data_IF_149836163593
#
_entry.id   IF_149836163593
#
_cell.length_a   1.000
_cell.length_b   1.000
_cell.length_c   1.000
_cell.angle_alpha   90.00
_cell.angle_beta   90.00
_cell.angle_gamma   90.00
#
_symmetry.space_group_name_H-M   'P 1'
#
loop_
_entity.id
_entity.type
_entity.pdbx_description
1 polymer ?
#
# COMPACT_ATOMS: atom_id res chain seq x y z
N UNK A 1 -22.23 8.19 4.42
CA UNK A 1 -21.05 7.99 4.76
C UNK A 1 -20.25 6.76 3.99
N UNK A 2 -18.97 6.93 3.74
CA UNK A 2 -18.15 6.42 2.82
C UNK A 2 -17.13 4.94 3.76
N UNK A 3 -17.95 4.00 3.07
CA UNK A 3 -17.70 2.86 3.58
C UNK A 3 -16.06 2.75 3.89
N UNK A 4 -15.12 2.74 4.75
CA UNK A 4 -14.11 2.84 4.89
C UNK A 4 -13.28 1.27 4.33
N UNK A 5 -12.28 0.88 3.29
CA UNK A 5 -11.77 -0.49 2.88
C UNK A 5 -11.23 -0.90 3.74
N UNK A 6 -11.51 -1.91 4.08
CA UNK A 6 -11.14 -3.20 4.95
C UNK A 6 -10.34 -3.88 4.27
N UNK A 7 -8.90 -4.24 4.50
CA UNK A 7 -7.71 -4.83 4.59
C UNK A 7 -7.73 -6.14 5.11
N UNK A 8 -8.15 -7.40 4.63
CA UNK A 8 -8.14 -9.02 4.98
C UNK A 8 -6.70 -9.40 4.98
N UNK A 9 -6.00 -8.98 6.41
CA UNK A 9 -4.91 -9.07 6.55
C UNK A 9 -4.92 -10.44 6.62
N UNK A 10 -4.24 -11.62 5.78
CA UNK A 10 -4.05 -13.11 6.03
C UNK A 10 -2.50 -13.16 7.11
N UNK A 11 -2.84 -14.72 7.36
CA UNK A 11 -0.94 -14.90 7.93
C UNK A 11 0.06 -14.60 7.30
N UNK A 12 0.91 -14.07 7.39
CA UNK A 12 1.86 -13.58 7.03
C UNK A 12 2.82 -14.92 7.45
N UNK A 13 3.90 -15.59 7.21
CA UNK A 13 5.00 -15.85 7.27
C UNK A 13 6.20 -15.05 7.54
N UNK A 14 6.44 -15.18 9.07
CA UNK A 14 8.07 -14.58 9.39
C UNK A 14 9.15 -15.22 9.65
N UNK A 15 10.01 -14.74 10.30
CA UNK A 15 11.15 -15.44 11.06
C UNK A 15 10.17 -15.15 12.66
N UNK A 16 10.74 -16.27 13.27
CA UNK A 16 10.48 -16.46 14.78
C UNK A 16 10.90 -15.02 15.87
N UNK A 17 11.76 -14.82 15.38
CA UNK A 17 12.64 -13.52 15.90
C UNK A 17 11.85 -12.49 15.74
N UNK A 18 11.37 -11.95 14.14
CA UNK A 18 10.66 -11.34 14.33
C UNK A 18 8.79 -10.74 14.83
N UNK A 19 8.32 -12.04 14.94
CA UNK A 19 7.06 -12.62 15.63
C UNK A 19 7.33 -12.25 16.92
N UNK A 20 8.81 -12.51 17.44
CA UNK A 20 8.99 -12.45 19.54
C UNK A 20 9.18 -10.42 19.19
N UNK A 21 9.95 -9.81 18.31
CA UNK A 21 9.67 -8.64 18.55
C UNK A 21 8.33 -7.67 17.92
N UNK A 22 7.82 -8.45 17.29
CA UNK A 22 6.24 -8.23 17.40
C UNK A 22 5.24 -8.09 18.18
N UNK A 23 5.87 -9.25 19.06
CA UNK A 23 4.60 -9.43 19.87
C UNK A 23 5.47 -8.33 21.40
N UNK A 24 6.46 -8.37 21.73
CA UNK A 24 7.65 -7.18 22.44
C UNK A 24 6.79 -5.74 22.11
N UNK A 25 6.56 -5.28 21.00
CA UNK A 25 6.41 -3.94 20.73
C UNK A 25 4.15 -4.00 20.94
N UNK A 26 3.63 -4.82 20.71
CA UNK A 26 2.47 -4.76 21.04
C UNK A 26 2.25 -4.63 22.31
N UNK A 27 3.13 -5.78 23.32
CA UNK A 27 2.82 -5.32 24.73
C UNK A 27 3.23 -3.99 25.20
N UNK A 28 4.39 -3.61 24.75
CA UNK A 28 4.88 -2.30 25.31
C UNK A 28 4.01 -1.36 25.23
N UNK A 29 3.34 -1.61 23.64
CA UNK A 29 2.50 0.07 23.55
C UNK A 29 1.27 0.03 23.88
N UNK A 30 0.92 -1.13 24.34
CA UNK A 30 -0.43 -1.94 24.76
C UNK A 30 -1.51 -1.86 23.79
N UNK A 31 -1.11 -2.35 22.72
CA UNK A 31 -1.78 -2.31 21.60
C UNK A 31 -1.99 -3.87 21.23
N UNK A 32 -3.76 -3.92 20.43
CA UNK A 32 -3.89 -5.51 20.16
C UNK A 32 -2.63 -5.48 18.88
N UNK A 33 -1.93 -6.87 18.44
CA UNK A 33 -1.33 -6.68 17.14
C UNK A 33 -2.16 -6.39 15.69
N UNK A 34 -3.04 -6.40 15.77
CA UNK A 34 -4.01 -5.67 14.60
C UNK A 34 -4.21 -4.36 14.81
N UNK A 35 -4.02 -3.66 15.63
CA UNK A 35 -3.65 -2.13 15.52
C UNK A 35 -2.45 -1.71 15.32
N UNK A 36 -1.58 -1.86 16.00
CA UNK A 36 -0.13 -2.03 15.67
C UNK A 36 0.28 -2.70 14.32
N UNK A 37 -0.47 -3.29 13.45
CA UNK A 37 -0.43 -3.55 11.95
C UNK A 37 -1.06 -2.31 11.48
N UNK A 38 -1.95 -1.79 11.90
CA UNK A 38 -2.40 -1.00 11.34
C UNK A 38 -1.39 0.31 11.27
N UNK A 39 -1.11 0.59 12.21
CA UNK A 39 -0.26 1.55 12.42
C UNK A 39 1.10 1.82 11.73
N UNK A 40 1.96 0.42 12.07
CA UNK A 40 2.85 0.49 10.82
C UNK A 40 2.50 0.61 9.53
N UNK A 41 1.28 0.41 9.02
CA UNK A 41 0.88 0.60 7.68
C UNK A 41 0.66 1.38 7.47
N UNK A 42 0.10 2.73 8.15
CA UNK A 42 -0.23 3.68 8.11
C UNK A 42 0.95 4.69 8.15
N UNK A 43 1.66 3.93 8.93
CA UNK A 43 3.21 5.33 9.04
C UNK A 43 4.26 4.75 7.69
N UNK A 44 4.00 3.69 7.31
CA UNK A 44 4.74 3.04 6.45
C UNK A 44 4.71 4.14 5.31
N UNK A 45 3.46 4.24 4.85
CA UNK A 45 2.39 5.13 3.66
C UNK A 45 2.42 6.55 3.76
N UNK A 46 2.48 7.33 5.38
CA UNK A 46 2.74 8.77 5.61
C UNK A 46 3.99 8.81 5.19
N UNK A 47 5.40 8.04 5.35
CA UNK A 47 6.40 8.15 5.04
C UNK A 47 7.14 7.94 3.39
N UNK A 48 6.18 7.02 3.15
CA UNK A 48 6.92 6.66 1.51
C UNK A 48 6.14 6.66 0.62
N UNK A 49 4.96 7.20 0.57
CA UNK A 49 3.51 7.45 -0.51
C UNK A 49 4.09 8.44 -1.54
N UNK A 50 4.76 9.43 -1.04
CA UNK A 50 5.65 10.18 -2.26
C UNK A 50 6.55 9.80 -3.39
N UNK A 51 7.22 9.07 -2.46
CA UNK A 51 8.31 8.22 -3.44
C UNK A 51 7.74 6.92 -4.13
N UNK A 52 6.53 5.84 -3.66
CA UNK A 52 6.10 5.39 -4.70
C UNK A 52 5.35 5.92 -5.78
N UNK A 53 4.75 7.23 -5.33
CA UNK A 53 4.07 7.82 -6.52
C UNK A 53 5.11 8.06 -7.64
N UNK A 54 6.19 8.94 -7.17
CA UNK A 54 6.79 8.91 -8.15
C UNK A 54 7.68 8.25 -8.96
N UNK A 55 7.89 6.85 -8.18
CA UNK A 55 8.48 5.53 -8.80
C UNK A 55 7.50 4.96 -9.86
N UNK A 56 5.92 4.83 -9.72
CA UNK A 56 5.10 4.68 -10.68
C UNK A 56 4.87 5.83 -11.39
N UNK A 57 5.58 6.59 -11.72
CA UNK A 57 5.12 7.60 -12.66
C UNK A 57 6.69 7.43 -13.63
N UNK A 58 7.57 7.06 -13.24
CA UNK A 58 8.49 7.11 -13.73
C UNK A 58 8.67 5.40 -14.19
N UNK A 59 8.53 4.72 -14.12
CA UNK A 59 7.79 3.72 -14.64
C UNK A 59 6.80 3.76 -16.00
N UNK A 60 5.81 4.54 -15.06
CA UNK A 60 4.97 4.60 -16.52
C UNK A 60 5.49 5.74 -18.10
N UNK A 61 6.22 6.72 -17.66
CA UNK A 61 6.82 7.20 -18.71
C UNK A 61 7.60 6.57 -19.21
N UNK A 62 8.33 5.55 -18.51
CA UNK A 62 9.43 4.71 -19.33
C UNK A 62 9.04 3.94 -19.90
N UNK A 63 7.62 3.18 -20.09
CA UNK A 63 6.97 2.13 -20.79
C UNK A 63 6.42 2.42 -21.49
N UNK A 64 5.85 4.05 -21.59
CA UNK A 64 4.66 4.66 -22.69
C UNK A 64 3.19 4.05 -22.13
N UNK A 65 3.18 3.71 -20.37
CA UNK A 65 1.99 3.82 -19.89
C UNK A 65 1.21 4.89 -19.41
N UNK A 66 -0.19 4.80 -19.32
CA UNK A 66 -0.42 5.70 -18.27
C UNK A 66 -0.34 5.67 -16.53
N UNK A 67 -0.39 6.51 -16.36
CA UNK A 67 0.11 5.91 -14.13
C UNK A 67 -0.74 4.71 -13.71
N UNK A 68 -1.96 5.13 -14.07
CA UNK A 68 -3.40 3.83 -13.73
C UNK A 68 -2.62 2.85 -14.11
N UNK A 69 -1.92 2.42 -15.09
CA UNK A 69 -1.39 1.11 -16.07
C UNK A 69 -0.74 0.17 -15.50
N UNK A 70 0.54 1.67 -15.12
CA UNK A 70 1.95 1.17 -14.41
C UNK A 70 1.35 0.55 -12.82
N UNK A 71 0.48 1.30 -12.45
CA UNK A 71 0.61 0.95 -10.80
C UNK A 71 -0.33 -0.27 -10.80
N UNK A 72 -1.19 -0.79 -11.61
CA UNK A 72 -1.36 -1.72 -11.92
C UNK A 72 -1.19 -3.35 -11.93
N UNK A 73 0.04 -3.10 -13.20
CA UNK A 73 1.44 -3.74 -13.56
C UNK A 73 2.45 -4.17 -11.96
N UNK A 74 2.75 -3.04 -11.29
CA UNK A 74 3.45 -2.85 -10.61
C UNK A 74 3.10 -3.64 -9.14
N UNK A 75 1.29 -3.74 -9.30
CA UNK A 75 0.84 -4.28 -7.88
C UNK A 75 0.31 -5.45 -7.98
N UNK A 76 0.32 -6.13 -9.41
CA UNK A 76 -0.26 -7.38 -9.66
C UNK A 76 0.71 -8.35 -9.28
N UNK A 77 0.34 -9.25 -8.43
CA UNK A 77 1.03 -10.18 -7.66
C UNK A 77 1.74 -11.36 -8.45
N UNK A 78 0.89 -12.03 -9.71
CA UNK A 78 1.04 -13.13 -10.73
C UNK A 78 2.34 -11.74 -11.81
N UNK A 79 2.54 -10.96 -11.55
CA UNK A 79 3.10 -10.13 -12.96
C UNK A 79 4.53 -9.75 -11.98
N UNK A 80 5.88 -10.20 -12.46
CA UNK A 80 7.22 -9.73 -11.42
C UNK A 80 8.02 -9.46 -12.53
N UNK A 81 8.34 -8.41 -12.28
CA UNK A 81 10.33 -8.11 -12.93
C UNK A 81 10.80 -8.99 -13.01
N UNK A 82 11.63 -9.86 -14.29
CA UNK A 82 11.33 -8.76 -15.57
C UNK A 82 10.32 -8.90 -16.17
N UNK A 83 9.69 -7.76 -16.87
CA UNK A 83 8.55 -8.03 -17.88
C UNK A 83 8.47 -8.28 -19.00
N UNK A 84 7.50 -8.98 -19.53
CA UNK A 84 7.41 -9.15 -20.52
C UNK A 84 6.66 -8.81 -21.49
N UNK A 85 6.53 -8.70 -22.83
CA UNK A 85 5.87 -8.06 -23.63
C UNK A 85 4.59 -7.82 -23.37
N UNK A 86 4.22 -8.84 -23.19
CA UNK A 86 2.79 -9.66 -22.72
C UNK A 86 2.08 -8.88 -21.60
N UNK A 87 2.89 -8.84 -20.64
CA UNK A 87 2.60 -7.56 -19.29
C UNK A 87 2.38 -6.66 -19.46
N UNK A 88 3.12 -5.78 -20.75
CA UNK A 88 2.64 -4.59 -21.26
C UNK A 88 1.54 -4.67 -21.64
N UNK A 89 1.16 -5.29 -22.85
CA UNK A 89 -0.04 -5.87 -23.60
C UNK A 89 -1.52 -6.01 -22.95
N UNK A 90 -1.18 -6.40 -21.67
CA UNK A 90 -2.35 -6.75 -20.86
C UNK A 90 -2.79 -5.08 -20.00
N UNK A 91 -1.17 -4.36 -19.36
CA UNK A 91 -1.35 -3.48 -18.38
C UNK A 91 -1.75 -2.25 -19.54
N UNK A 92 -2.08 -2.48 -21.12
CA UNK A 92 -2.61 -1.51 -21.67
C UNK A 92 -3.89 -1.68 -22.15
N UNK A 93 -4.42 -2.74 -21.97
CA UNK A 93 -5.54 -3.84 -22.22
C UNK A 93 -6.38 -2.94 -21.06
N UNK A 94 -6.00 -2.85 -19.85
CA UNK A 94 -6.76 -2.83 -18.86
C UNK A 94 -7.72 -1.24 -18.86
N UNK A 95 -8.87 -1.61 -18.40
CA UNK A 95 -10.21 -1.00 -18.73
C UNK A 95 -9.88 -0.09 -17.45
N UNK A 96 -11.46 1.12 -17.44
CA UNK A 96 -11.21 2.47 -16.36
C UNK A 96 -11.74 1.62 -14.97
N UNK A 97 -12.61 0.53 -15.31
CA UNK A 97 -13.13 -0.16 -13.71
C UNK A 97 -12.10 -1.13 -13.70
N UNK A 98 -10.96 -1.34 -14.02
CA UNK A 98 -10.12 -2.33 -13.66
C UNK A 98 -9.07 -1.60 -12.90
N UNK A 99 -9.26 -0.18 -12.54
CA UNK A 99 -8.23 0.94 -11.81
C UNK A 99 -9.11 1.07 -10.67
N UNK A 100 -8.38 0.29 -9.29
CA UNK A 100 -8.73 0.60 -7.93
C UNK A 100 -7.79 1.82 -7.64
N UNK A 101 -6.85 2.49 -8.05
CA UNK A 101 -6.80 3.78 -7.85
C UNK A 101 -5.76 4.97 -8.62
N UNK A 102 -5.79 6.10 -8.96
CA UNK A 102 -5.70 6.98 -9.82
C UNK A 102 -4.40 7.92 -9.02
N UNK A 103 -3.64 8.38 -9.85
CA UNK A 103 -2.63 9.25 -9.18
C UNK A 103 -3.13 10.34 -8.69
N UNK A 104 -4.19 11.18 -8.59
CA UNK A 104 -4.63 12.55 -7.26
C UNK A 104 -5.17 11.37 -6.36
N UNK A 105 -5.51 10.36 -6.26
CA UNK A 105 -6.41 9.87 -5.19
C UNK A 105 -5.03 9.31 -4.35
N UNK A 106 -3.97 8.82 -5.14
CA UNK A 106 -2.45 8.90 -4.59
C UNK A 106 -1.68 9.59 -3.84
N UNK A 107 -2.40 11.29 -4.56
CA UNK A 107 -1.42 12.16 -3.42
C UNK A 107 -2.18 13.12 -2.76
N UNK A 108 -3.59 13.01 -2.81
CA UNK A 108 -4.29 14.09 -1.84
C UNK A 108 -4.62 13.15 -0.37
N UNK A 109 -4.10 11.62 0.41
CA UNK A 109 -3.96 11.48 1.08
C UNK A 109 -4.18 12.28 2.42
N UNK A 110 -5.23 13.01 2.64
CA UNK A 110 -6.17 13.41 3.93
C UNK A 110 -6.85 12.33 4.41
N UNK A 111 -5.89 11.12 4.61
CA UNK A 111 -7.03 10.31 5.82
C UNK A 111 -6.10 11.11 7.08
N UNK A 112 -6.92 12.00 7.86
CA UNK A 112 -6.84 12.18 8.76
C UNK A 112 -6.07 11.19 9.73
N UNK A 113 -4.94 10.86 9.94
CA UNK A 113 -4.81 10.03 11.57
C UNK A 113 -5.94 10.22 12.32
N UNK A 114 -7.05 9.31 13.16
CA UNK A 114 -7.78 9.67 13.88
C UNK A 114 -6.97 10.40 15.00
N UNK A 115 -6.82 11.67 14.94
CA UNK A 115 -6.22 11.90 16.74
C UNK A 115 -6.69 11.35 17.86
N UNK A 116 -5.45 9.97 17.93
CA UNK A 116 -5.31 9.41 19.38
C UNK A 116 -4.81 10.11 20.10
N UNK A 117 -5.51 11.63 20.42
CA UNK A 117 -4.97 12.68 21.58
C UNK A 117 -6.01 11.86 22.96
N UNK A 118 -5.51 10.44 23.30
CA UNK A 118 -6.25 10.05 24.33
C UNK A 118 -5.06 9.60 25.65
N UNK A 119 -3.90 10.52 25.21
CA UNK A 119 -3.32 10.50 26.95
C UNK A 119 -4.16 11.89 27.27
N UNK A 120 -4.53 12.47 28.08
CA UNK A 120 -5.42 13.43 28.89
C UNK A 120 -4.89 12.19 30.42
N UNK A 121 -3.93 12.96 30.79
CA UNK A 121 -3.03 12.22 32.14
C UNK A 121 -4.38 12.48 33.50
#
# INVERSE_FOLDING_TARGET
MTEMPRLSLSSIDVSQETADWFQVMASLSEQSKRELTRQLIEGHFVRWRKRHVEKVQYFANRHDLSWEQAFRLLAEPERKAPYSDKDFEWARSLAKEDIWATKDSALDGSTPAPETDSYSK
#
